data_IF_190889701439
#
_entry.id   IF_190889701439
#
_cell.length_a   1.000
_cell.length_b   1.000
_cell.length_c   1.000
_cell.angle_alpha   90.00
_cell.angle_beta   90.00
_cell.angle_gamma   90.00
#
_symmetry.space_group_name_H-M   'P 1'
#
loop_
_entity.id
_entity.type
_entity.pdbx_description
1 polymer ?
#
# COMPACT_ATOMS: atom_id res chain seq x y z
N UNK A 1 15.27 -8.58 10.31
CA UNK A 1 15.44 -9.51 9.38
C UNK A 1 15.06 -8.53 7.96
N UNK A 2 14.86 -7.53 8.06
CA UNK A 2 14.48 -6.61 6.64
C UNK A 2 15.64 -6.06 6.67
N UNK A 3 16.83 -5.99 7.68
CA UNK A 3 17.88 -5.01 7.58
C UNK A 3 18.96 -5.00 6.62
N UNK A 4 19.01 -6.41 5.96
CA UNK A 4 19.56 -7.22 4.71
C UNK A 4 19.57 -6.37 3.33
N UNK A 5 17.98 -6.47 2.96
CA UNK A 5 17.44 -6.10 1.51
C UNK A 5 17.53 -4.95 1.99
N UNK A 6 17.10 -3.96 2.98
CA UNK A 6 16.55 -2.26 3.02
C UNK A 6 18.12 -1.67 2.55
N UNK A 7 19.28 -2.09 3.19
CA UNK A 7 20.71 -1.22 3.24
C UNK A 7 21.08 -1.84 1.91
N UNK A 8 20.83 -3.03 1.30
CA UNK A 8 21.05 -2.95 -0.02
C UNK A 8 21.02 -2.16 -1.32
N UNK A 9 19.25 -2.13 -1.09
CA UNK A 9 18.53 -1.18 -1.97
C UNK A 9 19.56 0.52 -1.91
N UNK A 10 19.45 0.88 -0.04
CA UNK A 10 19.89 2.38 -0.01
C UNK A 10 21.19 2.32 -0.85
N UNK A 11 22.18 1.43 -0.46
CA UNK A 11 23.34 1.56 -1.25
C UNK A 11 23.41 1.30 -2.61
N UNK A 12 23.00 0.81 -3.49
CA UNK A 12 22.69 0.85 -4.32
C UNK A 12 22.11 2.18 -5.27
N UNK A 13 21.28 2.79 -4.56
CA UNK A 13 20.63 3.65 -5.06
C UNK A 13 21.57 4.65 -4.88
N UNK A 14 22.40 4.82 -4.19
CA UNK A 14 23.72 5.68 -4.02
C UNK A 14 24.78 5.51 -5.01
N UNK A 15 24.87 4.69 -5.95
CA UNK A 15 25.80 4.29 -6.85
C UNK A 15 25.29 4.19 -8.46
N UNK A 16 23.64 4.62 -8.74
CA UNK A 16 23.33 4.58 -9.74
C UNK A 16 22.11 5.74 -9.96
N UNK A 17 21.83 5.78 -10.78
CA UNK A 17 20.56 6.67 -11.52
C UNK A 17 19.24 6.05 -12.49
N UNK A 18 19.51 4.79 -12.46
CA UNK A 18 18.56 4.18 -13.18
C UNK A 18 17.80 3.28 -12.37
N UNK A 19 16.70 3.22 -12.93
CA UNK A 19 15.12 3.59 -12.28
C UNK A 19 15.28 1.68 -11.18
N UNK A 20 14.61 1.73 -9.88
CA UNK A 20 14.83 0.87 -9.08
C UNK A 20 13.57 0.00 -9.14
N UNK A 21 13.53 -0.96 -8.87
CA UNK A 21 12.41 -1.96 -8.96
C UNK A 21 12.25 -2.43 -7.75
N UNK A 22 11.45 -2.15 -6.67
CA UNK A 22 11.61 -2.21 -5.09
C UNK A 22 10.62 -3.41 -5.35
N UNK A 23 11.30 -4.54 -4.55
CA UNK A 23 10.24 -5.69 -4.11
C UNK A 23 10.73 -6.80 -2.56
N UNK A 24 10.06 -7.40 -1.87
CA UNK A 24 10.72 -8.03 -0.72
C UNK A 24 9.98 -9.51 -1.28
N UNK A 25 10.61 -10.31 -1.57
CA UNK A 25 10.66 -11.58 -1.59
C UNK A 25 10.15 -12.70 -0.10
N UNK A 26 9.58 -13.38 -0.72
CA UNK A 26 9.10 -14.36 0.56
C UNK A 26 7.84 -14.10 1.76
N UNK A 27 7.40 -13.12 1.23
CA UNK A 27 6.73 -12.17 2.11
C UNK A 27 5.74 -12.92 3.13
N UNK A 28 5.50 -14.16 2.62
CA UNK A 28 4.84 -15.55 3.31
C UNK A 28 2.86 -14.99 2.62
N UNK A 29 1.90 -15.88 3.44
CA UNK A 29 0.76 -15.79 3.09
C UNK A 29 0.04 -14.60 3.28
N UNK A 30 -1.10 -14.33 2.31
CA UNK A 30 -2.22 -12.90 2.04
C UNK A 30 -1.80 -11.73 3.24
N UNK A 31 -2.12 -11.86 4.80
CA UNK A 31 -2.03 -11.20 5.87
C UNK A 31 -0.94 -10.94 6.22
N UNK A 32 0.26 -11.56 6.45
CA UNK A 32 1.55 -11.88 6.91
C UNK A 32 2.30 -11.11 6.11
N UNK A 33 2.11 -11.69 4.63
CA UNK A 33 2.77 -11.00 3.48
C UNK A 33 2.73 -9.88 3.33
N UNK A 34 1.49 -8.99 3.12
CA UNK A 34 0.88 -7.89 3.49
C UNK A 34 1.66 -7.01 3.92
N UNK A 35 1.82 -7.14 5.50
CA UNK A 35 2.18 -6.37 6.98
C UNK A 35 3.93 -6.69 6.50
N UNK A 36 4.29 -7.34 6.37
CA UNK A 36 5.74 -7.55 6.34
C UNK A 36 6.45 -6.35 4.37
N UNK A 37 5.74 -6.92 3.82
CA UNK A 37 5.50 -6.21 2.61
C UNK A 37 5.62 -4.32 2.21
N UNK A 38 4.51 -3.53 3.45
CA UNK A 38 4.35 -3.06 3.87
C UNK A 38 5.04 -2.15 4.76
N UNK A 39 5.81 -2.77 5.44
CA UNK A 39 6.66 -2.29 6.80
C UNK A 39 8.20 -2.51 5.61
N UNK A 40 8.66 -3.20 4.44
CA UNK A 40 9.99 -2.94 3.65
C UNK A 40 9.69 -2.45 2.88
N UNK A 41 8.58 -1.98 1.93
CA UNK A 41 8.38 -1.26 1.10
C UNK A 41 8.47 0.12 1.48
N UNK A 42 7.41 0.20 2.39
CA UNK A 42 7.14 1.76 3.02
C UNK A 42 8.66 2.36 3.53
N UNK A 43 9.52 1.83 3.97
CA UNK A 43 11.09 2.66 4.51
C UNK A 43 11.16 3.11 3.42
N UNK A 44 11.32 2.04 2.20
CA UNK A 44 12.48 2.66 0.97
C UNK A 44 11.50 3.37 0.36
N UNK A 45 10.20 3.81 -0.28
CA UNK A 45 9.52 4.53 -0.20
C UNK A 45 9.12 5.93 0.38
N UNK A 46 9.47 6.12 1.76
CA UNK A 46 8.96 7.37 2.51
C UNK A 46 10.43 7.76 2.44
N UNK A 47 11.79 7.20 1.82
CA UNK A 47 12.72 7.72 1.44
C UNK A 47 13.22 8.07 0.21
N UNK A 48 12.46 8.29 -0.43
CA UNK A 48 12.15 8.14 -1.85
C UNK A 48 12.91 7.52 -2.94
N UNK A 49 13.17 6.83 -2.42
CA UNK A 49 13.79 5.00 -3.10
C UNK A 49 12.82 4.19 -3.63
N UNK A 50 12.74 3.92 -5.08
CA UNK A 50 12.17 3.06 -5.34
C UNK A 50 11.05 3.71 -6.72
N UNK A 51 11.11 3.11 -8.03
CA UNK A 51 10.56 3.70 -9.17
C UNK A 51 9.29 2.73 -9.75
N UNK A 52 9.36 1.79 -9.52
CA UNK A 52 8.41 0.95 -9.64
C UNK A 52 8.56 -0.40 -8.30
N UNK A 53 7.34 -1.06 -7.90
CA UNK A 53 7.02 -1.88 -7.00
C UNK A 53 6.60 -3.15 -7.31
N UNK A 54 6.81 -4.51 -6.43
CA UNK A 54 6.02 -5.81 -6.39
C UNK A 54 5.93 -6.02 -5.58
N UNK A 55 4.65 -6.25 -5.01
CA UNK A 55 4.55 -6.89 -3.32
C UNK A 55 4.62 -8.82 -3.93
N UNK A 56 5.50 -9.54 -3.18
CA UNK A 56 5.47 -10.84 -3.39
C UNK A 56 4.31 -11.55 -2.27
N UNK A 57 3.24 -11.83 -2.59
CA UNK A 57 2.46 -13.10 -1.31
C UNK A 57 2.54 -14.83 -2.19
N UNK A 58 2.33 -15.30 -1.16
CA UNK A 58 1.84 -16.77 -1.26
C UNK A 58 -0.14 -16.57 -1.53
N UNK A 59 -0.31 -15.61 -2.25
CA UNK A 59 -1.77 -15.86 -2.42
C UNK A 59 -2.62 -15.09 -3.91
N UNK A 60 -3.51 -15.21 -4.07
CA UNK A 60 -3.98 -14.62 -5.40
C UNK A 60 -3.33 -13.62 -6.04
N UNK A 61 -2.35 -13.13 -7.23
CA UNK A 61 -1.95 -12.13 -7.55
C UNK A 61 -2.85 -10.99 -7.40
N UNK A 62 -3.91 -10.53 -7.67
CA UNK A 62 -5.03 -9.67 -8.08
C UNK A 62 -4.65 -8.86 -6.20
N UNK A 63 -4.24 -9.53 -5.17
CA UNK A 63 -4.32 -9.14 -3.37
C UNK A 63 -2.79 -8.86 -3.87
N UNK A 64 -1.89 -9.27 -4.50
CA UNK A 64 -0.54 -8.53 -4.65
C UNK A 64 -0.53 -6.74 -5.22
N UNK A 65 -1.60 -6.79 -6.27
CA UNK A 65 -1.84 -5.47 -6.83
C UNK A 65 -2.58 -4.99 -5.54
N UNK A 66 -3.72 -5.18 -5.16
CA UNK A 66 -4.34 -4.10 -4.12
C UNK A 66 -3.66 -3.79 -2.92
N UNK A 67 -2.98 -5.00 -2.32
CA UNK A 67 -1.65 -4.38 -1.09
C UNK A 67 -0.60 -3.12 -1.74
N UNK A 68 -0.47 -3.57 -2.90
CA UNK A 68 0.92 -2.48 -3.75
C UNK A 68 0.07 -1.19 -3.79
N UNK A 69 -0.93 -1.08 -4.23
CA UNK A 69 -1.83 -0.10 -4.43
C UNK A 69 -2.03 0.91 -2.88
N UNK A 70 -2.51 0.12 -1.44
CA UNK A 70 -3.07 0.09 -0.85
C UNK A 70 -1.31 0.74 0.23
N UNK A 71 -0.52 0.56 0.02
CA UNK A 71 0.91 0.77 0.32
C UNK A 71 1.08 2.15 0.02
N UNK A 72 0.89 2.53 -1.79
CA UNK A 72 1.22 3.78 -1.95
C UNK A 72 0.34 4.55 -2.12
N UNK A 73 -0.98 3.89 -1.61
CA UNK A 73 -2.42 5.26 -1.19
C UNK A 73 -1.86 5.80 0.59
N UNK A 74 -1.78 4.85 1.23
CA UNK A 74 -1.36 4.95 2.57
C UNK A 74 -0.04 6.23 3.16
N UNK A 75 1.15 6.00 2.08
CA UNK A 75 1.93 7.09 1.78
C UNK A 75 1.45 8.10 0.81
N UNK A 76 0.86 8.49 0.64
CA UNK A 76 -0.07 9.26 -0.60
C UNK A 76 1.13 9.44 -1.72
N UNK A 77 1.21 8.95 -1.90
CA UNK A 77 2.52 8.80 -3.22
C UNK A 77 1.63 8.39 -4.76
N UNK A 78 0.74 7.78 -4.57
CA UNK A 78 -0.30 7.10 -5.81
C UNK A 78 -1.43 6.90 -5.17
N UNK A 79 -2.56 7.59 -5.48
CA UNK A 79 -4.10 7.10 -5.22
C UNK A 79 -4.60 6.57 -6.63
N UNK A 80 -5.63 5.24 -6.42
CA UNK A 80 -5.91 4.54 -6.67
C UNK A 80 -7.31 4.58 -6.22
N UNK A 81 -8.62 4.86 -6.87
CA UNK A 81 -10.11 4.43 -6.52
C UNK A 81 -10.33 5.33 -4.95
N UNK A 82 -11.51 4.80 -4.31
CA UNK A 82 -11.62 5.93 -3.13
C UNK A 82 -10.79 5.20 -2.11
N UNK A 83 -10.58 6.02 -1.04
CA UNK A 83 -10.14 5.97 0.18
C UNK A 83 -10.72 5.93 1.10
N UNK A 84 -11.25 4.61 2.12
CA UNK A 84 -12.48 5.14 2.82
C UNK A 84 -11.28 5.04 4.33
N UNK A 85 -12.08 6.03 5.19
CA UNK A 85 -11.53 6.23 6.41
C UNK A 85 -12.31 6.17 6.58
N UNK A 86 -12.62 5.10 7.93
CA UNK A 86 -13.42 4.86 8.77
C UNK A 86 -12.95 5.25 10.15
N UNK A 87 -13.90 5.61 11.50
CA UNK A 87 -13.77 5.52 12.80
C UNK A 87 -13.26 3.90 13.55
N UNK A 88 -13.25 3.23 14.51
CA UNK A 88 -13.14 1.92 14.57
C UNK A 88 -14.49 2.08 15.95
N UNK A 89 -14.66 0.93 16.06
CA UNK A 89 -16.57 1.15 16.81
C UNK A 89 -15.60 1.25 18.10
N UNK A 90 -16.70 1.75 18.72
CA UNK A 90 -17.05 2.52 20.49
C UNK A 90 -18.24 2.89 20.69
N UNK A 91 -18.33 3.04 21.80
CA UNK A 91 -19.15 2.55 22.78
C UNK A 91 -20.64 4.29 22.12
N UNK A 92 -19.93 4.90 21.67
CA UNK A 92 -20.54 6.57 20.85
C UNK A 92 -20.92 5.91 19.53
N UNK A 93 -21.04 4.34 19.14
CA UNK A 93 -21.80 3.64 17.98
C UNK A 93 -23.40 4.20 17.50
N UNK A 94 -23.62 4.89 17.15
CA UNK A 94 -24.91 4.93 16.33
C UNK A 94 -25.34 4.40 15.13
N UNK A 95 -24.85 3.53 14.62
CA UNK A 95 -24.74 2.20 13.07
C UNK A 95 -23.88 1.39 12.77
N UNK A 96 -23.85 0.51 12.59
CA UNK A 96 -23.07 0.07 12.13
C UNK A 96 -22.11 -0.33 11.28
N UNK A 97 -21.39 1.11 11.73
CA UNK A 97 -19.73 1.15 11.24
C UNK A 97 -19.31 0.04 10.33
N UNK A 98 -18.51 -1.12 10.60
CA UNK A 98 -18.11 -2.12 9.93
C UNK A 98 -19.01 -2.84 8.87
N UNK A 99 -20.07 -3.13 9.19
CA UNK A 99 -21.00 -3.59 8.13
C UNK A 99 -21.34 -2.53 6.40
N UNK A 100 -21.39 -1.11 7.41
CA UNK A 100 -21.45 0.36 5.95
C UNK A 100 -19.93 0.00 5.15
N UNK A 101 -19.03 0.06 6.23
CA UNK A 101 -17.53 0.16 5.04
C UNK A 101 -17.44 -1.05 4.61
N UNK A 102 -17.82 -2.10 4.89
CA UNK A 102 -17.63 -3.48 4.07
C UNK A 102 -18.29 -3.51 3.08
N UNK A 103 -19.34 -2.78 3.28
CA UNK A 103 -20.48 -2.78 1.63
C UNK A 103 -19.97 -1.58 0.33
N UNK A 104 -19.64 -0.51 1.47
CA UNK A 104 -19.15 0.48 0.67
C UNK A 104 -17.86 0.23 -0.29
N UNK A 105 -16.93 -0.39 0.68
CA UNK A 105 -15.61 -0.97 -0.42
C UNK A 105 -16.43 -1.85 -1.00
N UNK A 106 -17.08 -3.13 -0.77
CA UNK A 106 -17.47 -4.19 -2.10
C UNK A 106 -18.44 -3.34 -3.25
N UNK A 107 -19.00 -2.44 -3.00
CA UNK A 107 -19.56 -1.42 -3.76
C UNK A 107 -19.02 -0.71 -5.10
N UNK A 108 -17.87 -0.05 -4.80
CA UNK A 108 -17.06 0.54 -4.98
C UNK A 108 -15.69 0.24 -5.44
N UNK A 109 -15.58 -1.09 -5.61
CA UNK A 109 -14.41 -1.77 -5.63
C UNK A 109 -13.66 -1.43 -7.66
N UNK A 110 -14.60 -1.57 -8.22
CA UNK A 110 -14.85 -1.12 -9.82
C UNK A 110 -14.52 0.25 -10.01
N UNK A 111 -14.21 1.43 -9.39
CA UNK A 111 -13.77 2.45 -9.25
C UNK A 111 -12.67 3.06 -9.21
N UNK A 112 -11.67 2.95 -10.66
CA UNK A 112 -10.42 3.27 -10.20
C UNK A 112 -9.79 4.45 -10.71
N UNK A 113 -10.52 5.46 -10.94
CA UNK A 113 -10.86 7.07 -10.79
C UNK A 113 -10.02 7.16 -10.02
N UNK A 114 -8.89 8.20 -9.82
CA UNK A 114 -8.67 9.06 -8.29
C UNK A 114 -9.75 9.90 -8.19
N UNK A 115 -9.93 9.25 -6.94
CA UNK A 115 -10.94 10.45 -6.09
C UNK A 115 -10.13 11.23 -5.41
N UNK A 116 -9.98 12.89 -5.40
CA UNK A 116 -9.49 13.69 -4.93
C UNK A 116 -10.61 14.44 -3.84
N UNK A 117 -10.95 14.20 -2.93
CA UNK A 117 -11.33 15.11 -2.02
C UNK A 117 -10.89 16.51 -1.88
N UNK A 118 -9.91 17.01 -2.45
CA UNK A 118 -9.39 18.28 -2.57
C UNK A 118 -8.97 18.48 -3.90
N UNK A 119 -9.88 19.89 -4.57
CA UNK A 119 -9.27 20.33 -5.41
C UNK A 119 -7.86 21.23 -5.36
N UNK A 120 -7.05 21.12 -5.75
CA UNK A 120 -5.66 21.71 -5.53
C UNK A 120 -4.49 20.49 -5.92
N UNK A 121 -4.09 20.61 -7.42
CA UNK A 121 -2.91 21.71 -7.89
C UNK A 121 -2.48 22.56 -6.61
N UNK A 122 -1.05 21.95 -6.57
CA UNK A 122 0.26 22.66 -6.11
C UNK A 122 1.30 21.89 -7.01
#
# INVERSE_FOLDING_TARGET
MYSLPLSSYRLLAKQIDQPLHLGITEAGGARSGAVKSAIGLGLLLSEGIGDTLRVSLAADPVEEIKVGFDILKSLRIRARGINFIACPTCSRQEFDVIGTVNALEQRLEDIITRWTSRSSVA
#
